data_IF_840032352784
#
_entry.id   IF_840032352784
#
_cell.length_a   1.000
_cell.length_b   1.000
_cell.length_c   1.000
_cell.angle_alpha   90.00
_cell.angle_beta   90.00
_cell.angle_gamma   90.00
#
_symmetry.space_group_name_H-M   'P 1'
#
loop_
_entity.id
_entity.type
_entity.pdbx_description
1 polymer ?
#
# COMPACT_ATOMS: atom_id res chain seq x y z
N UNK A 1 -12.97 20.86 -14.00
CA UNK A 1 -12.91 19.79 -14.09
C UNK A 1 -11.79 18.89 -14.26
N UNK A 2 -11.15 18.54 -15.87
CA UNK A 2 -9.78 18.03 -16.17
C UNK A 2 -9.41 17.58 -15.08
N UNK A 3 -8.92 18.43 -13.87
CA UNK A 3 -8.39 17.75 -12.57
C UNK A 3 -8.51 16.92 -11.76
N UNK A 4 -10.28 17.01 -11.81
CA UNK A 4 -11.04 16.12 -10.76
C UNK A 4 -10.93 14.99 -11.73
N UNK A 5 -11.36 14.88 -13.09
CA UNK A 5 -11.40 13.53 -13.54
C UNK A 5 -10.11 12.68 -13.42
N UNK A 6 -9.41 13.43 -13.43
CA UNK A 6 -7.96 12.80 -13.36
C UNK A 6 -7.18 12.09 -11.61
N UNK A 7 -7.87 13.35 -11.10
CA UNK A 7 -8.03 12.83 -9.40
C UNK A 7 -8.79 11.51 -9.21
N UNK A 8 -10.16 10.94 -10.26
CA UNK A 8 -10.44 10.18 -10.03
C UNK A 8 -10.08 8.71 -11.01
N UNK A 9 -9.20 8.96 -12.07
CA UNK A 9 -8.61 7.91 -12.67
C UNK A 9 -7.25 7.34 -12.13
N UNK A 10 -6.77 8.36 -11.27
CA UNK A 10 -5.59 8.10 -10.23
C UNK A 10 -6.56 7.67 -8.77
N UNK A 11 -7.53 7.47 -8.38
CA UNK A 11 -8.14 6.75 -7.23
C UNK A 11 -8.45 5.49 -7.88
N UNK A 12 -8.86 5.26 -9.17
CA UNK A 12 -9.31 3.76 -9.93
C UNK A 12 -7.44 3.10 -9.99
N UNK A 13 -6.78 3.49 -10.32
CA UNK A 13 -5.16 3.00 -10.22
C UNK A 13 -5.25 3.04 -12.01
N UNK A 14 -6.13 3.56 -12.81
CA UNK A 14 -5.72 3.68 -14.01
C UNK A 14 -4.81 4.57 -14.66
N UNK A 15 -4.70 5.86 -13.87
CA UNK A 15 -3.60 6.64 -14.69
C UNK A 15 -2.41 7.05 -13.25
N UNK A 16 -1.20 7.06 -14.29
CA UNK A 16 0.35 7.32 -13.64
C UNK A 16 -0.33 8.32 -12.59
N UNK A 17 0.36 7.73 -11.71
CA UNK A 17 0.73 8.30 -10.17
C UNK A 17 1.25 10.41 -10.81
N UNK A 18 0.31 11.53 -10.42
CA UNK A 18 1.12 12.91 -10.71
C UNK A 18 0.98 13.67 -9.91
N UNK A 19 2.07 14.59 -9.83
CA UNK A 19 1.55 15.39 -8.55
C UNK A 19 0.65 16.47 -8.35
N UNK A 20 -0.11 16.23 -7.20
CA UNK A 20 -1.09 16.90 -7.10
C UNK A 20 -0.88 18.16 -6.30
N UNK A 21 -1.11 19.07 -6.26
CA UNK A 21 -0.89 20.32 -5.50
C UNK A 21 -2.19 20.51 -4.89
N UNK A 22 -2.84 20.68 -3.86
CA UNK A 22 -3.39 21.07 -3.05
C UNK A 22 -3.81 22.48 -2.86
N UNK A 23 -4.49 23.47 -3.95
CA UNK A 23 -3.91 24.95 -4.12
C UNK A 23 -4.82 25.44 -2.96
N UNK A 24 -5.86 25.04 -2.23
CA UNK A 24 -6.69 25.65 -1.46
C UNK A 24 -6.91 24.83 0.11
N UNK A 25 -6.77 25.83 1.46
CA UNK A 25 -6.90 25.16 2.75
C UNK A 25 -8.27 24.85 3.35
N UNK A 26 -9.48 24.87 2.11
CA UNK A 26 -10.79 24.88 2.76
C UNK A 26 -11.34 24.00 1.96
N UNK A 27 -11.28 23.69 0.42
CA UNK A 27 -11.72 23.04 -0.70
C UNK A 27 -10.66 22.07 -0.83
N UNK A 28 -11.14 20.45 -0.84
CA UNK A 28 -10.54 19.77 -0.97
C UNK A 28 -10.41 19.08 -2.76
N UNK A 29 -11.59 19.76 -3.31
CA UNK A 29 -11.72 20.09 -4.76
C UNK A 29 -10.81 20.82 -6.02
N UNK A 30 -10.46 21.63 -4.93
CA UNK A 30 -9.55 22.66 -5.69
C UNK A 30 -7.66 22.01 -5.82
N UNK A 31 -7.90 21.17 -6.63
CA UNK A 31 -6.32 20.61 -7.36
C UNK A 31 -5.91 20.84 -8.65
N UNK A 32 -4.45 21.49 -8.07
CA UNK A 32 -3.70 21.97 -9.34
C UNK A 32 -2.87 20.61 -9.59
N UNK A 33 -2.52 20.31 -10.58
CA UNK A 33 -1.13 19.27 -11.61
C UNK A 33 -0.38 20.48 -12.19
N UNK A 34 0.63 20.52 -12.29
CA UNK A 34 1.91 21.21 -12.98
C UNK A 34 2.06 20.29 -14.10
N UNK A 35 2.21 19.14 -13.68
CA UNK A 35 3.10 18.29 -15.18
C UNK A 35 1.53 17.91 -16.03
N UNK A 36 0.67 17.88 -15.39
CA UNK A 36 -0.85 17.82 -16.17
C UNK A 36 -0.89 18.88 -17.25
N UNK A 37 -0.85 20.53 -16.39
CA UNK A 37 -1.18 21.68 -16.73
C UNK A 37 0.13 22.02 -18.02
N UNK A 38 1.04 21.51 -18.09
CA UNK A 38 2.31 21.46 -19.21
C UNK A 38 1.93 20.88 -20.45
N UNK A 39 1.13 19.13 -19.80
CA UNK A 39 0.66 18.52 -20.89
C UNK A 39 -0.81 18.94 -21.98
N UNK A 40 -1.40 19.04 -21.25
CA UNK A 40 -2.24 19.97 -20.90
C UNK A 40 -2.20 21.03 -22.57
N UNK A 41 -1.57 22.01 -22.38
CA UNK A 41 -0.83 23.03 -22.77
C UNK A 41 -0.37 22.41 -24.14
N UNK A 42 0.46 21.68 -24.23
CA UNK A 42 1.00 21.00 -25.37
C UNK A 42 0.09 20.33 -26.05
N UNK A 43 -0.81 19.46 -25.78
CA UNK A 43 -1.84 19.18 -26.30
C UNK A 43 -3.01 19.77 -27.39
N UNK A 44 -2.97 21.57 -26.39
CA UNK A 44 -4.12 22.37 -26.72
C UNK A 44 -3.28 23.06 -28.11
N UNK A 45 -1.71 23.26 -28.03
CA UNK A 45 -1.08 23.46 -29.30
C UNK A 45 -0.79 22.67 -30.50
N UNK A 46 -1.24 21.34 -30.16
CA UNK A 46 -0.82 20.27 -31.11
C UNK A 46 -2.16 20.44 -31.71
N UNK A 47 -3.68 20.53 -31.22
CA UNK A 47 -4.53 20.15 -31.67
C UNK A 47 -4.85 21.46 -32.83
N UNK A 48 -4.74 22.55 -32.43
CA UNK A 48 -4.53 23.84 -32.43
C UNK A 48 -4.17 23.88 -34.00
N UNK A 49 -2.79 23.46 -33.71
CA UNK A 49 -1.70 23.61 -35.09
C UNK A 49 -2.07 22.75 -35.92
N UNK A 50 -2.64 21.33 -35.67
CA UNK A 50 -2.79 20.08 -36.48
C UNK A 50 -4.09 20.62 -37.08
N UNK A 51 -5.38 21.47 -36.45
CA UNK A 51 -6.61 21.70 -37.44
C UNK A 51 -6.32 23.35 -38.26
N UNK A 52 -6.22 23.07 -39.57
CA UNK A 52 -6.11 24.84 -39.88
C UNK A 52 -7.25 25.31 -40.25
N UNK A 53 -8.13 24.61 -40.33
CA UNK A 53 -9.85 25.17 -40.23
C UNK A 53 -10.88 25.17 -39.28
N UNK A 54 -11.48 25.75 -39.08
CA UNK A 54 -12.54 25.84 -37.60
C UNK A 54 -13.26 24.77 -37.80
N UNK A 55 -13.93 24.94 -39.39
CA UNK A 55 -15.05 23.70 -39.46
C UNK A 55 -14.91 22.22 -39.17
N UNK A 56 -13.33 22.11 -39.15
CA UNK A 56 -12.89 20.27 -39.03
C UNK A 56 -12.61 20.30 -37.18
N UNK A 57 -12.43 21.48 -36.70
CA UNK A 57 -12.40 21.50 -35.40
C UNK A 57 -13.82 21.43 -34.68
N UNK A 58 -15.10 21.71 -35.73
CA UNK A 58 -16.28 21.80 -34.93
C UNK A 58 -16.65 20.21 -35.12
N UNK A 59 -16.69 19.64 -36.24
CA UNK A 59 -16.93 18.60 -36.27
C UNK A 59 -15.95 17.55 -35.59
N UNK A 60 -14.57 17.57 -34.95
CA UNK A 60 -14.17 17.05 -33.79
C UNK A 60 -15.08 16.87 -33.09
N UNK A 61 -15.24 18.27 -32.24
CA UNK A 61 -15.69 18.32 -30.93
C UNK A 61 -16.96 18.20 -31.13
N UNK A 62 -18.21 18.27 -32.18
CA UNK A 62 -19.56 17.29 -32.20
C UNK A 62 -19.18 16.28 -32.06
N UNK A 63 -18.61 15.69 -32.37
CA UNK A 63 -18.25 13.89 -32.48
C UNK A 63 -17.94 13.51 -31.06
N UNK A 64 -17.05 14.22 -30.35
CA UNK A 64 -16.58 14.27 -28.83
C UNK A 64 -17.94 14.20 -28.31
N UNK A 65 -18.68 14.97 -28.64
CA UNK A 65 -20.20 15.57 -27.86
C UNK A 65 -20.99 14.53 -27.68
N UNK A 66 -21.10 13.85 -28.96
CA UNK A 66 -22.08 12.80 -29.08
C UNK A 66 -22.36 11.70 -28.64
N UNK A 67 -20.88 11.28 -28.89
CA UNK A 67 -20.07 10.26 -28.04
C UNK A 67 -20.06 10.03 -26.63
N UNK A 68 -19.97 11.26 -25.69
CA UNK A 68 -20.11 11.11 -24.60
C UNK A 68 -21.38 11.30 -24.02
N UNK A 69 -22.50 11.91 -24.83
CA UNK A 69 -23.49 11.98 -24.55
C UNK A 69 -24.47 10.41 -24.92
N UNK A 70 -24.22 9.29 -26.30
CA UNK A 70 -23.88 8.08 -25.72
C UNK A 70 -23.53 7.29 -24.48
N UNK A 71 -22.55 7.36 -24.29
CA UNK A 71 -21.70 6.56 -23.16
C UNK A 71 -22.69 7.07 -22.06
N UNK A 72 -23.29 8.78 -21.99
CA UNK A 72 -23.81 8.81 -20.78
C UNK A 72 -25.15 8.63 -20.37
N UNK A 73 -25.76 8.01 -21.75
CA UNK A 73 -26.98 7.74 -21.76
C UNK A 73 -27.13 5.81 -21.48
N UNK A 74 -26.14 5.23 -21.75
CA UNK A 74 -26.00 3.97 -21.53
C UNK A 74 -25.51 3.51 -20.03
N UNK A 75 -24.61 4.50 -19.60
CA UNK A 75 -24.10 4.53 -18.12
C UNK A 75 -25.69 5.21 -16.97
N UNK A 76 -26.45 5.76 -17.71
CA UNK A 76 -27.60 6.43 -16.92
C UNK A 76 -28.76 5.26 -16.62
N UNK A 77 -28.53 3.69 -17.73
CA UNK A 77 -29.38 3.08 -17.55
C UNK A 77 -29.02 2.48 -16.08
N UNK A 78 -27.94 1.76 -16.16
CA UNK A 78 -27.80 0.39 -15.01
C UNK A 78 -27.98 1.42 -13.42
N UNK A 79 -27.18 3.04 -13.55
CA UNK A 79 -27.89 2.99 -12.05
C UNK A 79 -29.26 3.88 -11.88
N UNK A 80 -30.53 4.15 -13.01
CA UNK A 80 -31.82 4.26 -12.61
C UNK A 80 -32.23 2.92 -12.29
N UNK A 81 -31.91 1.57 -13.02
CA UNK A 81 -32.17 0.31 -12.55
C UNK A 81 -31.66 -0.12 -11.02
N UNK A 82 -30.23 -0.28 -10.90
CA UNK A 82 -29.23 -0.03 -9.17
C UNK A 82 -29.34 0.59 -8.49
N UNK A 83 -28.75 1.70 -9.07
CA UNK A 83 -29.21 2.93 -7.48
C UNK A 83 -30.97 3.48 -7.28
N UNK A 84 -31.59 3.89 -8.70
CA UNK A 84 -32.68 4.48 -8.34
C UNK A 84 -34.12 3.82 -7.91
N UNK A 85 -33.78 1.97 -7.96
CA UNK A 85 -34.43 1.04 -8.21
C UNK A 85 -36.24 1.40 -8.63
N UNK A 86 -35.68 2.01 -10.47
CA UNK A 86 -37.16 2.55 -10.84
C UNK A 86 -37.65 1.19 -11.83
N UNK A 87 -39.37 1.43 -12.01
CA UNK A 87 -40.13 0.56 -12.72
C UNK A 87 -39.03 0.67 -14.26
N UNK A 88 -38.69 -0.71 -14.66
CA UNK A 88 -38.30 -1.07 -16.15
C UNK A 88 -39.08 -0.29 -16.89
N UNK A 89 -39.98 0.04 -17.25
CA UNK A 89 -41.04 0.99 -18.14
C UNK A 89 -40.56 2.07 -17.95
N UNK A 90 -40.00 2.77 -16.62
CA UNK A 90 -39.44 4.39 -16.97
C UNK A 90 -38.10 4.29 -17.52
N UNK A 91 -37.32 3.34 -17.44
CA UNK A 91 -35.87 3.09 -18.07
C UNK A 91 -35.80 3.03 -19.50
N UNK A 92 -37.32 2.07 -19.86
CA UNK A 92 -37.27 1.67 -20.86
C UNK A 92 -37.83 3.29 -21.92
N UNK A 93 -38.44 4.10 -20.72
CA UNK A 93 -39.34 5.41 -22.28
C UNK A 93 -38.08 6.48 -21.65
N UNK A 94 -37.45 6.35 -20.39
CA UNK A 94 -36.28 7.22 -21.06
C UNK A 94 -34.92 6.75 -21.93
N UNK A 95 -34.74 5.68 -21.93
CA UNK A 95 -33.36 5.36 -22.73
C UNK A 95 -34.11 5.47 -24.55
N UNK A 96 -35.29 5.25 -24.70
CA UNK A 96 -36.00 5.31 -26.20
C UNK A 96 -36.06 6.98 -26.37
N UNK A 97 -36.30 7.78 -25.76
CA UNK A 97 -36.41 8.91 -25.52
C UNK A 97 -35.53 9.88 -25.68
N UNK A 98 -34.12 9.38 -25.42
CA UNK A 98 -32.81 9.81 -25.69
C UNK A 98 -32.34 9.08 -26.55
N UNK A 99 -32.13 7.61 -26.90
CA UNK A 99 -31.65 7.13 -28.63
C UNK A 99 -32.35 7.80 -29.11
N UNK A 100 -33.72 8.37 -29.22
CA UNK A 100 -34.28 9.01 -30.59
C UNK A 100 -33.94 10.25 -30.31
N UNK A 101 -33.84 11.08 -29.74
CA UNK A 101 -32.49 12.52 -29.91
C UNK A 101 -30.82 11.87 -30.44
N UNK A 102 -30.22 11.18 -29.93
CA UNK A 102 -28.72 10.69 -30.12
C UNK A 102 -28.33 10.16 -31.41
N UNK A 103 -29.65 9.19 -31.72
CA UNK A 103 -29.49 8.21 -33.15
C UNK A 103 -29.54 9.77 -34.46
N UNK A 104 -30.27 10.16 -34.64
CA UNK A 104 -29.87 11.17 -35.51
C UNK A 104 -28.78 12.07 -35.86
N UNK A 105 -28.11 12.59 -34.80
CA UNK A 105 -26.92 13.40 -34.14
C UNK A 105 -26.19 12.50 -34.66
N UNK A 106 -25.77 11.30 -34.03
CA UNK A 106 -24.66 10.08 -34.48
C UNK A 106 -24.80 9.88 -35.51
N UNK A 107 -25.65 9.39 -36.50
CA UNK A 107 -25.83 9.53 -37.93
C UNK A 107 -25.45 10.64 -38.26
N UNK A 108 -25.42 12.09 -38.37
CA UNK A 108 -24.88 12.88 -38.76
C UNK A 108 -23.30 12.76 -38.72
N UNK A 109 -22.85 12.46 -37.85
CA UNK A 109 -21.42 12.44 -37.02
C UNK A 109 -20.59 11.39 -37.92
N UNK A 110 -21.16 10.17 -38.29
CA UNK A 110 -20.59 9.56 -38.58
C UNK A 110 -20.61 9.54 -39.74
N UNK A 111 -21.30 10.67 -40.94
CA UNK A 111 -21.02 10.36 -42.02
C UNK A 111 -20.09 11.85 -41.99
N UNK A 112 -19.54 12.30 -41.57
CA UNK A 112 -18.65 13.30 -41.49
C UNK A 112 -17.40 13.22 -40.67
N UNK A 113 -17.50 11.74 -40.21
CA UNK A 113 -16.11 11.28 -39.63
C UNK A 113 -14.77 11.56 -40.65
N UNK A 114 -14.84 11.44 -41.60
CA UNK A 114 -13.62 11.85 -42.73
C UNK A 114 -13.22 13.60 -42.98
N UNK A 115 -14.19 14.26 -42.31
CA UNK A 115 -14.07 15.77 -42.79
C UNK A 115 -13.55 16.09 -40.79
N UNK A 116 -12.56 15.29 -40.26
CA UNK A 116 -11.71 15.80 -38.60
C UNK A 116 -12.71 14.75 -37.89
N UNK A 117 -13.99 14.36 -37.87
CA UNK A 117 -14.23 13.36 -36.56
C UNK A 117 -13.57 12.13 -36.22
N UNK A 118 -12.33 11.41 -37.18
CA UNK A 118 -12.10 10.59 -36.37
C UNK A 118 -10.75 11.08 -35.81
N UNK A 119 -10.23 12.51 -36.17
CA UNK A 119 -9.31 12.72 -34.51
C UNK A 119 -9.51 12.76 -33.41
N UNK A 120 -10.91 13.15 -32.92
CA UNK A 120 -10.83 12.39 -31.53
C UNK A 120 -11.34 11.13 -30.96
N UNK A 121 -11.36 10.34 -31.85
CA UNK A 121 -11.58 8.79 -31.72
C UNK A 121 -10.02 8.21 -31.70
N UNK A 122 -9.26 8.67 -32.61
CA UNK A 122 -7.87 8.08 -32.06
C UNK A 122 -7.23 8.90 -30.93
N UNK A 123 -7.47 9.95 -30.43
CA UNK A 123 -6.86 10.37 -29.30
C UNK A 123 -7.80 9.77 -28.23
N UNK A 124 -9.17 9.18 -27.97
CA UNK A 124 -9.44 8.11 -27.17
C UNK A 124 -9.38 6.46 -26.95
N UNK A 125 -8.73 6.10 -28.30
CA UNK A 125 -8.20 5.13 -28.34
C UNK A 125 -6.61 4.81 -28.03
N UNK A 126 -5.69 6.45 -28.30
CA UNK A 126 -4.34 6.24 -27.75
C UNK A 126 -4.57 6.61 -26.09
N UNK A 127 -5.23 6.90 -25.42
CA UNK A 127 -5.40 7.21 -24.74
C UNK A 127 -5.60 6.06 -23.25
N UNK A 128 -6.79 5.10 -23.68
CA UNK A 128 -7.33 3.74 -23.72
C UNK A 128 -6.01 2.89 -23.80
N UNK A 129 -5.58 2.87 -24.58
CA UNK A 129 -4.11 1.82 -24.63
C UNK A 129 -3.09 2.34 -23.65
N UNK A 130 -3.17 3.65 -23.52
CA UNK A 130 -1.95 3.88 -22.54
C UNK A 130 -2.87 3.26 -20.85
N UNK A 131 -3.79 3.80 -20.51
CA UNK A 131 -4.56 3.96 -19.29
C UNK A 131 -4.73 2.23 -19.11
N UNK A 132 -4.96 0.97 -20.45
CA UNK A 132 -5.22 -0.02 -19.74
C UNK A 132 -3.99 -0.63 -19.51
N UNK A 133 -2.39 -0.49 -20.10
CA UNK A 133 -1.43 -0.89 -20.56
C UNK A 133 -0.56 -0.57 -18.96
N UNK A 134 -1.19 1.05 -18.29
CA UNK A 134 -0.81 1.76 -17.45
C UNK A 134 -1.23 0.72 -15.77
N UNK A 135 -3.07 0.02 -16.22
CA UNK A 135 -3.82 -0.28 -15.17
C UNK A 135 -3.47 -1.79 -15.16
N UNK A 136 -3.01 -2.52 -16.15
CA UNK A 136 -2.60 -4.32 -16.11
C UNK A 136 -0.80 -4.21 -15.48
N UNK A 137 -0.19 -3.18 -15.95
CA UNK A 137 1.07 -3.39 -15.82
C UNK A 137 0.92 -3.12 -14.12
N UNK A 138 0.31 -2.22 -13.46
CA UNK A 138 0.28 -1.83 -12.29
C UNK A 138 -0.39 -2.85 -11.27
N UNK A 139 -1.54 -3.64 -11.76
CA UNK A 139 -2.17 -4.41 -10.91
C UNK A 139 -1.43 -5.68 -11.22
N UNK A 140 -1.04 -6.04 -11.97
CA UNK A 140 0.06 -7.03 -11.82
C UNK A 140 1.56 -6.76 -11.02
N UNK A 141 2.24 -6.04 -11.32
CA UNK A 141 2.58 -5.61 -10.01
C UNK A 141 2.25 -5.42 -8.56
N UNK A 142 1.24 -4.75 -8.22
CA UNK A 142 0.46 -5.25 -7.27
C UNK A 142 -0.18 -6.98 -6.78
N UNK A 143 -0.39 -7.45 -7.86
CA UNK A 143 -0.59 -9.18 -7.19
C UNK A 143 0.21 -9.76 -7.10
N UNK A 144 1.80 -9.71 -7.81
CA UNK A 144 2.88 -9.73 -7.34
C UNK A 144 3.40 -9.84 -6.21
N UNK A 145 3.39 -8.37 -5.48
CA UNK A 145 3.89 -8.09 -4.79
C UNK A 145 3.03 -8.49 -3.71
N UNK A 146 2.07 -8.72 -3.48
CA UNK A 146 0.74 -9.16 -2.92
C UNK A 146 0.90 -10.55 -2.92
N UNK A 147 1.08 -11.45 -3.69
CA UNK A 147 1.45 -12.70 -3.72
C UNK A 147 2.61 -13.89 -3.06
N UNK A 148 3.85 -12.51 -3.26
CA UNK A 148 5.07 -12.88 -3.00
C UNK A 148 5.48 -12.68 -1.40
N UNK A 149 4.27 -12.51 -0.54
CA UNK A 149 4.95 -11.88 0.90
C UNK A 149 5.33 -13.12 1.45
N UNK A 150 6.36 -12.61 1.85
CA UNK A 150 7.25 -13.78 2.87
C UNK A 150 7.01 -13.85 4.02
N UNK A 151 6.49 -14.96 4.53
CA UNK A 151 5.77 -15.02 5.92
C UNK A 151 7.03 -14.90 7.12
N UNK A 152 6.13 -14.22 8.01
CA UNK A 152 7.25 -13.62 9.41
C UNK A 152 8.26 -14.74 9.44
N UNK A 153 7.37 -16.00 9.75
CA UNK A 153 7.70 -16.97 10.19
C UNK A 153 8.94 -17.61 9.32
N UNK A 154 9.57 -17.01 8.17
CA UNK A 154 10.67 -17.55 7.40
C UNK A 154 11.65 -16.58 7.53
N UNK A 155 11.33 -15.58 8.16
CA UNK A 155 12.19 -14.40 8.49
C UNK A 155 12.75 -14.49 10.08
N UNK A 156 11.91 -15.10 10.48
CA UNK A 156 12.31 -15.28 12.36
C UNK A 156 12.85 -16.87 12.55
N UNK A 157 12.57 -17.78 11.24
CA UNK A 157 13.50 -19.30 10.89
C UNK A 157 15.05 -18.96 10.34
N UNK A 158 14.66 -17.68 10.15
CA UNK A 158 16.47 -17.40 9.38
C UNK A 158 17.18 -16.87 10.63
N UNK A 159 16.99 -17.07 11.83
CA UNK A 159 17.42 -16.33 13.20
C UNK A 159 19.12 -16.85 13.04
N UNK A 160 19.68 -16.73 13.91
CA UNK A 160 21.54 -16.55 14.09
C UNK A 160 21.80 -17.97 13.30
N UNK A 161 21.75 -19.04 13.07
CA UNK A 161 21.63 -20.32 12.73
C UNK A 161 21.86 -19.96 10.47
N UNK A 162 21.58 -19.30 9.87
CA UNK A 162 21.92 -18.53 9.03
C UNK A 162 22.68 -17.35 8.88
N UNK A 163 23.91 -17.69 8.75
CA UNK A 163 25.36 -16.61 9.04
C UNK A 163 24.78 -15.24 7.91
N UNK A 164 23.80 -14.43 8.72
CA UNK A 164 23.52 -13.21 8.45
C UNK A 164 24.67 -12.48 9.17
N UNK A 165 25.52 -11.40 8.44
CA UNK A 165 26.54 -10.65 9.68
C UNK A 165 25.64 -9.43 9.98
N UNK A 166 25.83 -9.34 10.75
CA UNK A 166 25.23 -7.74 11.88
C UNK A 166 25.81 -7.10 11.57
N UNK A 167 25.77 -5.61 10.82
CA UNK A 167 26.19 -4.63 10.69
C UNK A 167 25.76 -3.35 11.80
N UNK A 168 26.34 -2.93 12.04
CA UNK A 168 26.39 -1.71 12.94
C UNK A 168 25.77 -0.85 12.03
N UNK A 169 24.65 0.03 12.93
CA UNK A 169 23.71 0.70 11.98
C UNK A 169 22.05 0.77 12.32
N UNK A 170 21.28 1.70 11.69
CA UNK A 170 20.06 1.29 11.04
C UNK A 170 19.55 1.11 9.65
N UNK A 171 19.04 0.11 9.50
CA UNK A 171 18.12 -0.32 8.17
C UNK A 171 16.86 0.27 7.75
N UNK A 172 16.57 1.82 7.45
CA UNK A 172 15.20 1.68 7.18
C UNK A 172 14.84 0.92 5.56
N UNK A 173 14.10 -0.09 5.86
CA UNK A 173 13.38 -0.74 4.63
C UNK A 173 12.23 -0.01 4.04
N UNK A 174 11.72 0.67 2.90
CA UNK A 174 10.45 1.20 2.60
C UNK A 174 9.73 0.55 1.77
N UNK A 175 8.38 -0.20 2.59
CA UNK A 175 7.62 -0.93 1.78
C UNK A 175 6.05 -0.31 1.45
N UNK A 176 4.90 -0.56 0.16
CA UNK A 176 4.16 -0.36 0.26
C UNK A 176 3.20 -1.58 1.12
N UNK A 177 3.59 -2.09 1.55
CA UNK A 177 2.87 -3.32 2.30
C UNK A 177 2.40 -2.85 4.14
N UNK A 178 1.27 -3.27 4.09
CA UNK A 178 1.07 -2.53 5.71
C UNK A 178 1.00 -3.93 6.55
N UNK A 179 1.24 -4.64 5.94
CA UNK A 179 1.40 -6.24 6.50
C UNK A 179 2.21 -7.19 5.69
N UNK A 180 3.07 -8.23 6.27
CA UNK A 180 4.57 -8.92 5.66
C UNK A 180 5.57 -8.48 5.44
N UNK A 181 6.17 -8.85 4.95
CA UNK A 181 7.40 -8.59 4.58
C UNK A 181 7.97 -8.19 3.47
N UNK A 182 8.17 -7.89 2.41
CA UNK A 182 8.15 -7.21 1.29
C UNK A 182 9.39 -8.17 0.39
N UNK A 183 9.06 -9.17 -0.81
CA UNK A 183 9.76 -9.99 -1.02
C UNK A 183 11.10 -9.57 -0.92
N UNK A 184 11.45 -8.17 -2.17
CA UNK A 184 12.52 -7.83 -2.31
C UNK A 184 13.59 -7.97 -1.11
N UNK A 185 13.76 -8.18 0.46
CA UNK A 185 14.03 -7.84 1.40
C UNK A 185 14.76 -9.70 1.59
N UNK A 186 13.84 -10.84 1.27
CA UNK A 186 14.31 -11.84 0.88
C UNK A 186 15.32 -12.21 -0.40
N UNK A 187 15.18 -11.13 -1.64
CA UNK A 187 16.07 -11.33 -2.52
C UNK A 187 17.05 -10.71 -2.18
N UNK A 188 16.85 -9.50 -1.23
CA UNK A 188 18.77 -8.63 -0.35
C UNK A 188 18.93 -9.47 0.05
N UNK A 189 18.55 -10.10 1.18
CA UNK A 189 19.38 -11.09 2.22
C UNK A 189 19.97 -12.19 1.23
N UNK A 190 19.60 -12.66 0.36
CA UNK A 190 20.05 -13.84 -0.62
C UNK A 190 21.39 -13.62 -1.53
N UNK A 191 21.60 -12.07 -1.48
CA UNK A 191 22.52 -11.90 -2.64
C UNK A 191 23.42 -11.21 -1.68
N UNK A 192 22.90 -10.73 -0.62
CA UNK A 192 23.27 -9.88 0.38
C UNK A 192 23.64 -10.58 1.92
N UNK A 193 24.99 -11.64 2.36
CA UNK A 193 24.18 -11.78 3.72
C UNK A 193 24.61 -11.38 4.46
N UNK A 194 24.20 -9.83 4.49
CA UNK A 194 24.69 -8.71 5.49
C UNK A 194 23.12 -7.84 5.83
N UNK A 195 22.79 -7.65 7.29
CA UNK A 195 21.57 -6.96 7.38
C UNK A 195 22.18 -5.91 8.64
N UNK A 196 21.39 -4.88 8.62
CA UNK A 196 21.73 -3.96 9.52
C UNK A 196 21.03 -4.44 10.96
N UNK A 197 21.96 -3.96 12.28
CA UNK A 197 22.26 -4.66 13.78
C UNK A 197 20.34 -4.16 14.40
N UNK A 198 19.78 -2.86 13.48
CA UNK A 198 18.33 -2.57 13.84
C UNK A 198 17.70 -2.19 12.78
N UNK A 199 16.72 -2.57 12.40
CA UNK A 199 15.79 -2.80 10.87
C UNK A 199 14.06 -2.61 11.36
N UNK A 200 14.29 -1.61 10.50
CA UNK A 200 12.75 -0.38 10.15
C UNK A 200 12.18 -0.80 9.12
N UNK A 201 10.95 -1.79 9.48
CA UNK A 201 10.22 -1.16 7.45
C UNK A 201 9.28 -0.17 8.21
N UNK A 202 9.54 0.67 6.88
CA UNK A 202 8.66 2.05 6.75
C UNK A 202 7.82 1.67 5.98
N UNK A 203 6.59 2.05 6.16
CA UNK A 203 5.30 1.98 5.32
C UNK A 203 4.43 3.37 5.39
N UNK A 204 4.64 4.41 4.11
CA UNK A 204 4.36 5.51 4.11
C UNK A 204 2.66 5.35 3.90
N UNK A 205 1.84 5.73 4.67
CA UNK A 205 -0.45 5.74 4.07
C UNK A 205 -0.08 7.62 3.60
N UNK A 206 -0.68 7.98 2.48
CA UNK A 206 -1.59 9.58 2.69
C UNK A 206 -3.14 8.81 2.80
N UNK A 207 -3.17 9.91 4.05
CA UNK A 207 -4.88 9.67 3.94
C UNK A 207 -5.38 10.81 3.52
N UNK A 208 -6.57 10.82 3.69
CA UNK A 208 -7.50 12.04 3.18
C UNK A 208 -7.91 13.27 4.28
N UNK A 209 -7.00 13.47 5.01
CA UNK A 209 -6.84 14.57 5.77
C UNK A 209 -5.94 15.35 5.62
N UNK A 210 -6.46 17.16 6.10
CA UNK A 210 -5.29 18.06 5.79
C UNK A 210 -3.75 18.10 6.88
N UNK A 211 -3.84 17.33 7.45
CA UNK A 211 -2.75 17.07 8.31
C UNK A 211 -2.61 16.16 9.62
N UNK A 212 -1.86 15.22 9.51
CA UNK A 212 -1.82 14.38 10.56
C UNK A 212 -1.71 14.87 12.28
N UNK A 213 -1.82 14.55 12.76
CA UNK A 213 -1.57 15.24 14.31
C UNK A 213 0.00 14.19 14.37
N UNK A 214 0.69 14.88 15.29
CA UNK A 214 2.40 14.33 15.15
C UNK A 214 2.27 12.70 16.36
N UNK A 215 0.90 12.88 17.03
CA UNK A 215 1.28 11.79 18.17
C UNK A 215 0.36 10.73 16.94
N UNK A 216 -0.20 10.76 16.38
CA UNK A 216 -0.97 9.40 15.24
C UNK A 216 -0.15 9.21 14.01
N UNK A 217 1.20 10.37 13.57
CA UNK A 217 1.78 10.21 12.34
C UNK A 217 2.62 8.54 12.23
N UNK A 218 2.92 8.30 13.39
CA UNK A 218 3.91 7.18 13.84
C UNK A 218 3.56 5.87 14.20
N UNK A 219 3.11 4.98 13.66
CA UNK A 219 2.73 3.91 14.44
C UNK A 219 3.78 3.10 14.42
N UNK A 220 4.51 2.58 15.48
CA UNK A 220 5.30 1.45 15.14
C UNK A 220 4.89 0.01 15.92
N UNK A 221 5.14 -1.02 15.84
CA UNK A 221 5.02 -2.47 16.09
C UNK A 221 5.93 -2.79 16.10
N UNK A 222 6.40 -4.12 16.42
CA UNK A 222 7.74 -4.90 16.96
C UNK A 222 7.58 -6.09 16.11
N UNK A 223 8.58 -7.02 14.98
CA UNK A 223 8.41 -7.85 14.36
C UNK A 223 8.96 -9.33 14.79
N UNK A 224 8.65 -10.13 15.52
CA UNK A 224 9.20 -11.01 16.27
C UNK A 224 9.80 -10.93 17.51
N UNK A 225 10.99 -11.93 18.27
CA UNK A 225 11.18 -11.64 19.22
C UNK A 225 12.00 -10.45 19.64
N UNK A 226 12.11 -10.06 20.86
CA UNK A 226 12.70 -8.79 21.24
C UNK A 226 14.59 -8.91 20.29
N UNK A 227 15.30 -9.90 20.47
CA UNK A 227 16.39 -10.10 20.25
C UNK A 227 16.75 -9.69 18.62
N UNK A 228 15.40 -9.91 17.82
CA UNK A 228 15.68 -9.37 16.52
C UNK A 228 15.97 -7.84 16.41
N UNK A 229 15.44 -6.84 17.08
CA UNK A 229 15.29 -5.70 16.90
C UNK A 229 14.91 -5.02 15.39
N UNK A 230 13.55 -5.73 15.34
CA UNK A 230 13.14 -5.35 13.93
C UNK A 230 11.72 -4.98 14.28
N UNK A 231 11.55 -3.76 13.78
CA UNK A 231 10.42 -2.74 14.04
C UNK A 231 9.38 -2.64 12.58
N UNK A 232 8.27 -2.32 12.70
CA UNK A 232 7.53 -1.95 11.50
C UNK A 232 7.51 -0.53 12.13
N UNK A 233 7.05 0.75 11.25
CA UNK A 233 6.41 1.79 11.12
C UNK A 233 5.47 2.12 10.41
N UNK A 234 4.54 2.50 10.70
CA UNK A 234 3.54 3.23 9.41
C UNK A 234 3.14 4.86 9.95
N UNK A 235 4.16 5.48 8.82
CA UNK A 235 3.69 7.22 8.37
C UNK A 235 2.66 7.30 7.66
N UNK A 236 2.11 8.20 8.99
CA UNK A 236 0.77 8.53 8.25
C UNK A 236 1.03 10.14 7.89
N UNK A 237 0.43 10.35 6.41
CA UNK A 237 0.68 11.98 6.01
C UNK A 237 -0.51 12.05 5.60
N UNK A 238 -1.06 13.36 6.00
CA UNK A 238 -2.34 13.85 5.11
C UNK A 238 -1.58 14.78 4.03
N UNK A 239 -2.71 15.24 2.98
CA UNK A 239 -2.51 15.74 1.47
C UNK A 239 -1.73 16.84 1.74
N UNK A 240 -1.50 17.87 2.52
CA UNK A 240 -0.66 18.65 2.71
C UNK A 240 0.41 18.86 3.52
N UNK A 241 1.05 17.73 4.08
CA UNK A 241 1.98 17.08 4.74
C UNK A 241 3.03 16.98 3.64
N UNK A 242 3.97 17.82 3.50
CA UNK A 242 4.91 17.69 2.65
C UNK A 242 6.14 17.25 3.59
N UNK A 243 6.76 16.09 2.77
CA UNK A 243 8.27 15.84 3.11
C UNK A 243 9.14 17.13 3.09
N UNK A 244 9.51 18.28 3.98
CA UNK A 244 10.47 18.44 4.05
C UNK A 244 12.04 17.96 3.81
N UNK A 245 12.87 18.17 3.04
CA UNK A 245 14.18 17.56 3.15
C UNK A 245 15.08 18.11 4.52
N UNK A 246 15.71 16.96 4.40
CA UNK A 246 16.34 16.13 5.48
C UNK A 246 16.08 16.07 7.46
N UNK A 247 16.82 15.59 7.80
CA UNK A 247 16.97 15.23 9.14
C UNK A 247 15.41 15.35 10.36
N UNK A 248 14.56 15.62 9.91
CA UNK A 248 13.58 15.92 10.98
C UNK A 248 12.36 14.81 10.75
N UNK A 249 12.42 13.97 10.19
CA UNK A 249 11.95 12.25 9.60
C UNK A 249 12.57 11.17 10.41
N UNK A 250 13.91 11.10 10.59
CA UNK A 250 14.25 10.25 10.78
C UNK A 250 14.38 10.77 12.37
N UNK A 251 14.65 11.88 12.70
CA UNK A 251 14.81 12.08 14.12
C UNK A 251 13.28 12.03 14.93
N UNK A 252 12.10 11.66 14.13
CA UNK A 252 10.88 11.80 14.40
C UNK A 252 10.16 10.57 13.84
N UNK A 253 10.82 9.39 13.77
CA UNK A 253 10.51 7.86 13.24
C UNK A 253 11.79 7.61 14.50
N UNK A 254 12.53 7.67 15.19
CA UNK A 254 13.77 6.98 16.12
C UNK A 254 12.55 7.51 17.61
N UNK A 255 12.22 8.63 17.63
CA UNK A 255 11.67 9.44 19.20
C UNK A 255 10.54 8.86 19.42
N UNK A 256 9.59 7.93 18.23
CA UNK A 256 8.41 7.24 18.31
C UNK A 256 8.45 5.87 18.35
N UNK A 257 10.14 5.49 17.62
CA UNK A 257 10.21 3.99 17.97
C UNK A 257 11.26 4.18 19.70
N UNK A 258 11.62 5.12 19.84
CA UNK A 258 12.19 4.94 21.83
C UNK A 258 10.97 4.97 22.52
N UNK A 259 9.77 6.04 22.30
CA UNK A 259 8.68 5.88 22.54
C UNK A 259 8.13 4.56 22.53
N UNK A 260 7.85 3.66 21.74
CA UNK A 260 7.10 2.53 21.80
C UNK A 260 7.80 1.60 22.67
N UNK A 261 9.40 1.50 22.67
CA UNK A 261 9.97 1.08 23.53
C UNK A 261 9.43 0.54 25.01
N UNK A 262 9.76 2.27 25.20
CA UNK A 262 9.69 2.36 26.82
C UNK A 262 7.56 2.26 27.08
N UNK A 263 6.73 2.13 25.87
CA UNK A 263 5.39 2.23 26.21
C UNK A 263 5.33 0.47 26.32
N UNK A 264 5.54 -0.36 25.55
CA UNK A 264 5.57 -2.13 25.58
C UNK A 264 6.20 -2.36 26.61
N UNK A 265 7.63 -2.28 26.93
CA UNK A 265 7.81 -2.31 29.01
C UNK A 265 7.29 -2.03 30.15
N UNK A 266 6.72 -0.80 29.87
CA UNK A 266 5.39 -0.93 31.00
C UNK A 266 4.14 -1.68 30.74
N UNK A 267 3.70 -2.26 29.57
CA UNK A 267 2.59 -2.90 29.32
C UNK A 267 3.02 -4.36 29.63
N UNK A 268 3.92 -4.96 29.54
CA UNK A 268 4.98 -6.19 30.01
C UNK A 268 3.86 -6.06 31.73
N UNK A 269 4.61 -4.62 32.04
CA UNK A 269 4.79 -4.72 34.04
C UNK A 269 2.98 -5.03 34.53
N UNK A 270 2.01 -5.22 33.39
CA UNK A 270 0.43 -5.52 33.96
C UNK A 270 0.26 -6.44 34.18
N UNK A 271 0.95 -7.43 32.85
CA UNK A 271 0.57 -8.70 32.65
C UNK A 271 0.60 -9.61 33.72
N UNK A 272 2.28 -9.56 34.28
CA UNK A 272 2.49 -10.87 35.28
C UNK A 272 1.91 -10.47 36.77
N UNK A 273 1.03 -9.12 36.61
CA UNK A 273 0.06 -9.03 38.21
C UNK A 273 -1.09 -9.74 38.07
N UNK A 274 -1.70 -9.87 36.92
CA UNK A 274 -3.22 -10.68 37.32
C UNK A 274 -2.83 -12.07 37.56
N UNK A 275 -2.01 -12.78 37.82
CA UNK A 275 -1.46 -14.61 38.10
C UNK A 275 -1.26 -14.58 39.60
N UNK A 276 -1.77 -13.35 40.67
CA UNK A 276 -1.13 -13.55 42.69
C UNK A 276 -2.66 -13.46 43.29
N UNK A 277 -3.85 -13.99 42.96
CA UNK A 277 -4.39 -14.09 43.75
C UNK A 277 -6.08 -15.34 43.51
N UNK A 278 -5.35 -15.95 44.16
CA UNK A 278 -5.76 -17.32 44.35
C UNK A 278 -5.80 -18.03 46.06
N UNK A 279 -5.10 -17.39 47.01
CA UNK A 279 -4.97 -18.02 48.38
C UNK A 279 -6.01 -18.83 48.85
N UNK A 280 -6.66 -20.43 48.58
CA UNK A 280 -7.39 -21.12 49.45
C UNK A 280 -6.27 -22.36 49.79
N UNK A 281 -5.86 -21.91 51.71
CA UNK A 281 -5.54 -22.72 52.43
C UNK A 281 -5.92 -23.76 52.56
N UNK A 282 -5.47 -25.07 53.03
CA UNK A 282 -6.07 -25.88 53.99
C UNK A 282 -4.86 -26.95 54.40
N UNK A 283 -5.31 -27.61 55.38
CA UNK A 283 -3.99 -28.40 55.58
C UNK A 283 -4.02 -30.06 55.54
N UNK A 284 -3.35 -30.77 55.47
CA UNK A 284 -2.95 -31.93 55.35
C UNK A 284 -4.35 -32.62 56.58
N UNK A 285 -4.70 -34.09 55.23
CA UNK A 285 -5.20 -35.23 55.93
C UNK A 285 -5.50 -36.51 54.93
N UNK A 286 -5.29 -37.46 54.80
CA UNK A 286 -4.80 -38.99 54.46
C UNK A 286 -6.14 -39.57 54.01
N UNK A 287 -6.54 -40.20 53.09
CA UNK A 287 -7.29 -41.88 52.80
C UNK A 287 -8.39 -41.46 51.94
N UNK A 288 -7.91 -42.61 50.49
CA UNK A 288 -9.10 -43.15 49.89
C UNK A 288 -10.18 -44.05 50.73
N UNK A 289 -11.37 -44.74 49.96
CA UNK A 289 -11.66 -45.03 48.76
C UNK A 289 -13.30 -44.48 48.07
N UNK A 290 -13.34 -44.51 47.06
CA UNK A 290 -14.59 -45.29 46.15
C UNK A 290 -15.96 -45.66 46.10
N UNK A 291 -16.45 -45.31 44.68
CA UNK A 291 -17.56 -45.61 44.31
C UNK A 291 -18.89 -44.52 43.91
N UNK A 292 -19.00 -44.84 42.84
CA UNK A 292 -20.78 -44.99 42.08
C UNK A 292 -21.59 -43.84 42.26
N UNK A 293 -21.77 -43.39 41.27
CA UNK A 293 -23.62 -43.27 40.97
C UNK A 293 -23.79 -42.26 39.69
N UNK A 294 -24.39 -41.96 39.06
CA UNK A 294 -25.21 -41.65 38.18
C UNK A 294 -25.90 -40.63 38.20
N UNK A 295 -26.57 -40.09 36.93
CA UNK A 295 -27.29 -38.95 36.36
C UNK A 295 -27.37 -37.82 36.37
N UNK A 296 -27.39 -37.72 34.79
CA UNK A 296 -28.49 -36.55 34.42
C UNK A 296 -28.63 -35.00 34.45
N UNK A 297 -28.11 -33.76 33.46
CA UNK A 297 -29.02 -32.67 33.68
C UNK A 297 -28.09 -31.40 32.37
N UNK A 298 -29.25 -31.62 31.50
CA UNK A 298 -28.43 -30.85 30.25
C UNK A 298 -28.60 -29.33 30.82
N UNK A 299 -27.86 -28.45 29.98
CA UNK A 299 -28.24 -27.71 28.95
C UNK A 299 -26.86 -26.71 27.91
N UNK A 300 -27.43 -26.85 26.72
CA UNK A 300 -26.83 -26.62 25.37
C UNK A 300 -26.06 -24.77 25.62
N UNK A 301 -25.21 -24.58 25.13
CA UNK A 301 -25.03 -23.14 24.68
C UNK A 301 -24.11 -23.57 23.92
N UNK A 302 -23.60 -23.18 22.71
CA UNK A 302 -22.82 -23.05 21.70
C UNK A 302 -22.49 -21.84 21.11
N UNK A 303 -20.93 -22.05 21.33
CA UNK A 303 -19.96 -21.13 20.70
C UNK A 303 -18.90 -21.31 19.50
N UNK A 304 -18.52 -21.25 18.35
CA UNK A 304 -17.80 -21.98 17.25
C UNK A 304 -16.16 -21.82 17.74
N UNK A 305 -15.87 -22.75 18.08
CA UNK A 305 -14.46 -22.58 18.04
C UNK A 305 -13.84 -23.17 16.60
N UNK A 306 -12.98 -22.67 15.93
CA UNK A 306 -11.81 -22.90 15.13
C UNK A 306 -10.58 -23.41 15.47
N UNK A 307 -11.07 -24.44 15.13
CA UNK A 307 -9.28 -25.57 15.45
C UNK A 307 -8.60 -25.34 13.50
N UNK A 308 -7.45 -25.08 14.38
CA UNK A 308 -6.19 -25.82 13.74
C UNK A 308 -4.99 -25.88 14.56
N UNK A 309 -4.75 -27.31 14.48
CA UNK A 309 -4.21 -28.13 15.42
C UNK A 309 -2.54 -28.00 14.93
N UNK A 310 -1.67 -27.43 15.81
CA UNK A 310 -0.50 -27.66 15.23
C UNK A 310 0.74 -28.34 16.23
N UNK A 311 0.94 -29.40 16.01
CA UNK A 311 1.60 -30.78 17.17
C UNK A 311 2.67 -29.80 17.79
N UNK A 312 2.77 -30.12 19.35
CA UNK A 312 3.76 -29.73 20.03
C UNK A 312 4.89 -31.13 19.55
N UNK A 313 6.28 -30.25 19.06
CA UNK A 313 7.26 -31.09 19.19
C UNK A 313 7.66 -30.76 20.46
N UNK A 314 8.46 -31.74 21.27
CA UNK A 314 8.97 -31.38 22.44
C UNK A 314 10.43 -31.33 22.45
N UNK A 315 10.73 -30.03 23.43
CA UNK A 315 11.58 -29.42 23.66
C UNK A 315 12.53 -30.08 24.77
N UNK A 316 13.91 -30.19 24.66
CA UNK A 316 14.46 -31.07 26.01
C UNK A 316 14.17 -30.33 27.37
N UNK A 317 14.28 -30.66 28.45
CA UNK A 317 13.84 -29.95 29.62
C UNK A 317 15.52 -29.57 30.19
N UNK A 318 15.14 -28.29 29.99
CA UNK A 318 16.89 -27.18 30.56
C UNK A 318 15.74 -27.21 32.04
N UNK A 319 16.94 -27.46 33.02
CA UNK A 319 17.01 -27.43 34.38
C UNK A 319 17.15 -25.47 34.60
N UNK A 320 16.16 -24.46 34.44
CA UNK A 320 16.89 -22.97 35.01
C UNK A 320 16.21 -22.72 35.92
N UNK A 321 17.00 -22.56 37.02
CA UNK A 321 16.44 -22.00 38.13
C UNK A 321 15.39 -20.60 37.93
N UNK A 322 14.77 -20.40 38.32
CA UNK A 322 13.54 -19.14 38.56
C UNK A 322 14.01 -18.56 39.54
N UNK A 323 15.18 -17.13 38.79
CA UNK A 323 15.22 -16.28 39.07
C UNK A 323 13.81 -15.21 38.98
N UNK A 324 13.41 -14.79 39.87
CA UNK A 324 12.48 -13.97 40.39
C UNK A 324 12.95 -12.35 39.35
N UNK A 325 12.50 -12.08 38.31
CA UNK A 325 12.91 -11.09 37.56
C UNK A 325 12.70 -9.77 38.81
N UNK A 326 13.77 -8.84 39.66
CA UNK A 326 13.38 -7.94 40.34
C UNK A 326 12.33 -6.77 39.22
N UNK A 327 11.74 -5.76 39.65
CA UNK A 327 11.81 -4.27 39.15
C UNK A 327 12.81 -3.78 38.47
N UNK A 328 13.40 -3.72 39.27
CA UNK A 328 14.50 -3.19 38.72
C UNK A 328 15.52 -3.59 37.84
N UNK A 329 15.66 -4.81 37.20
CA UNK A 329 16.63 -5.56 35.71
C UNK A 329 15.41 -5.26 34.86
N UNK A 330 14.25 -5.07 34.96
CA UNK A 330 13.55 -4.42 33.69
C UNK A 330 13.87 -2.85 33.24
N UNK A 331 13.83 -1.95 34.11
CA UNK A 331 14.49 -0.73 33.24
C UNK A 331 15.95 -0.78 33.22
N UNK A 332 16.61 -1.58 33.59
CA UNK A 332 17.96 -1.69 32.89
C UNK A 332 18.22 -2.05 31.80
N UNK A 333 17.04 -3.15 30.97
CA UNK A 333 16.96 -3.83 29.80
C UNK A 333 16.33 -2.85 29.46
N UNK A 334 15.60 -1.82 29.39
CA UNK A 334 14.86 -1.13 28.91
C UNK A 334 16.06 0.14 28.57
N UNK A 335 16.42 0.50 29.28
CA UNK A 335 17.43 1.54 29.44
C UNK A 335 18.85 1.18 28.41
N UNK A 336 18.87 -0.38 28.42
CA UNK A 336 20.31 -0.81 27.08
C UNK A 336 19.82 -0.95 26.28
N UNK A 337 18.21 -1.58 25.78
CA UNK A 337 17.77 -1.61 24.68
C UNK A 337 17.92 -0.08 23.59
N UNK A 338 17.30 1.04 24.62
CA UNK A 338 17.49 2.53 24.21
C UNK A 338 19.04 3.23 23.86
N UNK A 339 19.73 2.11 24.73
CA UNK A 339 21.51 3.05 24.24
C UNK A 339 21.68 2.16 23.20
N UNK A 340 21.40 0.78 22.98
CA UNK A 340 21.70 0.22 21.93
C UNK A 340 20.92 0.72 20.51
N UNK A 341 19.98 1.10 20.73
CA UNK A 341 19.53 1.70 19.24
C UNK A 341 19.92 3.21 19.25
N UNK A 342 20.06 3.82 19.85
CA UNK A 342 20.98 5.48 20.04
C UNK A 342 22.38 4.65 18.78
N UNK A 343 23.16 3.68 19.82
CA UNK A 343 24.68 3.56 19.26
C UNK A 343 24.45 3.01 18.15
N UNK A 344 23.39 2.41 17.54
CA UNK A 344 22.82 1.99 16.14
C UNK A 344 22.86 3.29 15.31
N UNK A 345 21.84 3.82 15.30
CA UNK A 345 21.54 5.21 14.98
C UNK A 345 22.99 6.17 14.49
N UNK A 346 23.57 6.19 15.89
CA UNK A 346 25.10 7.14 15.60
C UNK A 346 26.11 6.18 14.48
N UNK A 347 25.67 5.47 14.38
CA UNK A 347 26.96 4.06 13.66
C UNK A 347 26.43 4.43 12.29
N UNK A 348 25.10 4.86 11.79
CA UNK A 348 24.83 5.43 10.65
C UNK A 348 23.09 4.81 10.70
N UNK A 349 22.53 5.68 9.06
CA UNK A 349 21.09 5.17 8.80
C UNK A 349 21.30 5.06 7.48
N UNK A 350 20.38 3.79 7.23
CA UNK A 350 21.09 3.39 5.40
C UNK A 350 19.34 3.01 5.31
N UNK A 351 19.00 4.19 3.68
CA UNK A 351 17.68 4.16 3.44
C UNK A 351 17.64 3.19 2.15
N UNK A 352 16.74 1.62 2.67
CA UNK A 352 16.68 0.65 1.58
C UNK A 352 15.37 0.77 0.55
N UNK A 353 15.55 1.53 -0.33
CA UNK A 353 14.60 1.26 -1.38
C UNK A 353 13.89 0.19 -2.58
N UNK A 354 12.96 -0.76 -2.57
CA UNK A 354 12.83 -1.93 -3.28
C UNK A 354 12.61 -0.95 -4.99
N UNK A 355 12.89 -1.44 -5.96
CA UNK A 355 12.69 -1.06 -7.10
C UNK A 355 12.65 -2.11 -8.11
N UNK A 356 11.18 -2.82 -8.42
CA UNK A 356 10.35 -3.98 -8.86
C UNK A 356 10.12 -3.05 -10.41
N UNK A 357 10.67 -3.88 -11.12
CA UNK A 357 11.00 -3.91 -12.76
C UNK A 357 10.01 -5.00 -12.81
N UNK A 358 8.74 -4.88 -13.96
CA UNK A 358 8.20 -5.76 -14.45
C UNK A 358 8.46 -6.18 -16.19
N UNK A 359 9.30 -7.31 -16.64
CA UNK A 359 9.42 -7.56 -18.11
C UNK A 359 8.84 -8.68 -18.16
N UNK A 360 8.38 -8.59 -19.96
CA UNK A 360 7.34 -10.02 -20.45
C UNK A 360 8.35 -11.15 -20.14
N UNK A 361 7.77 -12.39 -19.86
CA UNK A 361 8.48 -13.52 -20.41
C UNK A 361 8.96 -13.61 -22.00
N UNK A 362 9.84 -14.85 -21.86
CA UNK A 362 10.33 -14.67 -23.18
C UNK A 362 9.47 -15.47 -24.02
N UNK A 363 8.65 -16.13 -23.61
CA UNK A 363 7.35 -16.94 -24.56
C UNK A 363 6.07 -15.91 -24.61
N UNK A 364 6.26 -15.09 -24.02
CA UNK A 364 4.84 -14.11 -24.09
C UNK A 364 5.11 -13.50 -25.45
N UNK A 365 3.56 -13.08 -26.05
CA UNK A 365 3.11 -13.05 -27.05
C UNK A 365 3.70 -11.66 -27.40
N UNK A 366 3.67 -11.17 -28.92
CA UNK A 366 4.49 -9.89 -29.08
C UNK A 366 3.68 -8.29 -28.68
N UNK A 367 2.35 -8.69 -28.32
CA UNK A 367 1.36 -7.71 -28.27
C UNK A 367 1.71 -7.10 -26.38
N UNK A 368 2.05 -8.49 -26.04
CA UNK A 368 2.90 -8.37 -24.40
C UNK A 368 3.99 -8.11 -24.18
N UNK A 369 4.69 -8.54 -25.10
CA UNK A 369 6.14 -7.63 -25.00
C UNK A 369 6.18 -6.57 -25.05
N UNK A 370 5.17 -5.71 -26.27
CA UNK A 370 5.28 -4.41 -26.62
C UNK A 370 4.96 -3.31 -25.08
N UNK A 371 3.82 -3.39 -24.85
CA UNK A 371 2.96 -3.19 -23.73
C UNK A 371 3.68 -3.13 -22.57
N UNK A 372 4.30 -4.22 -22.04
CA UNK A 372 5.05 -4.90 -20.70
C UNK A 372 6.51 -3.55 -20.97
N UNK A 373 7.53 -4.06 -22.02
CA UNK A 373 8.57 -4.11 -21.80
C UNK A 373 9.03 -2.16 -22.35
N UNK A 374 7.63 -2.04 -23.52
CA UNK A 374 8.24 -0.63 -24.10
C UNK A 374 7.11 0.39 -23.58
N UNK A 375 5.36 0.05 -23.91
CA UNK A 375 4.65 1.30 -23.25
C UNK A 375 4.76 1.20 -21.70
N UNK A 376 4.92 0.49 -20.71
CA UNK A 376 4.89 0.24 -19.76
C UNK A 376 6.11 1.03 -19.32
N UNK A 377 7.12 0.69 -19.49
CA UNK A 377 8.47 1.14 -19.03
C UNK A 377 8.54 2.23 -19.31
N UNK A 378 8.19 2.89 -20.58
CA UNK A 378 8.05 3.95 -20.95
C UNK A 378 7.41 4.91 -20.04
N UNK A 379 6.16 4.83 -20.10
CA UNK A 379 5.16 5.53 -19.33
C UNK A 379 6.19 5.66 -17.74
N UNK A 380 6.14 4.39 -17.08
CA UNK A 380 7.20 4.02 -15.59
C UNK A 380 8.49 5.03 -15.94
N UNK A 381 8.96 5.63 -16.76
CA UNK A 381 10.19 6.40 -16.73
C UNK A 381 9.71 8.13 -16.90
N UNK A 382 8.37 8.36 -17.65
CA UNK A 382 8.05 9.62 -17.49
C UNK A 382 7.61 9.78 -16.12
N UNK A 383 6.69 9.03 -15.42
CA UNK A 383 6.48 9.21 -14.02
C UNK A 383 7.07 9.49 -13.28
N UNK A 384 7.38 9.93 -12.15
CA UNK A 384 8.36 9.92 -11.33
C UNK A 384 7.92 8.99 -10.15
N UNK A 385 10.14 8.37 -10.44
CA UNK A 385 10.01 7.36 -9.38
C UNK A 385 9.66 7.63 -7.73
N UNK A 386 9.41 6.61 -7.42
CA UNK A 386 8.90 6.32 -5.79
C UNK A 386 10.08 6.83 -4.74
N UNK A 387 11.39 7.25 -5.43
CA UNK A 387 12.48 7.79 -4.42
C UNK A 387 12.07 9.37 -4.40
N UNK A 388 12.24 9.89 -5.31
CA UNK A 388 11.45 11.31 -5.44
C UNK A 388 10.82 11.65 -4.79
N UNK A 389 9.77 10.76 -4.17
CA UNK A 389 8.58 10.87 -3.47
C UNK A 389 8.88 10.99 -1.61
N UNK A 390 10.07 10.13 -1.79
CA UNK A 390 9.85 10.02 -0.68
C UNK A 390 11.61 11.27 -0.11
N UNK A 391 11.61 11.78 -0.59
CA UNK A 391 12.64 12.83 -0.84
C UNK A 391 14.38 12.29 0.39
N UNK A 392 14.45 11.01 -0.07
CA UNK A 392 15.39 10.34 0.84
C UNK A 392 16.66 11.23 0.28
N UNK A 393 17.64 11.22 1.26
CA UNK A 393 19.19 11.68 1.29
C UNK A 393 19.86 10.53 -0.22
N UNK A 394 20.10 10.73 -1.15
CA UNK A 394 20.76 10.21 -2.18
C UNK A 394 22.20 9.42 -1.85
N UNK A 395 23.00 9.70 -0.72
CA UNK A 395 24.08 9.53 -0.33
C UNK A 395 24.24 8.30 0.79
N UNK A 396 23.01 7.78 1.05
CA UNK A 396 22.79 6.93 2.46
C UNK A 396 21.72 5.87 1.25
N UNK A 397 21.54 6.01 0.21
CA UNK A 397 20.33 5.33 -0.79
C UNK A 397 20.68 4.08 -1.03
N UNK A 398 20.10 3.34 -0.87
CA UNK A 398 20.66 1.41 -1.02
C UNK A 398 19.18 1.41 -1.89
N UNK A 399 19.07 0.83 -3.49
CA UNK A 399 18.26 0.85 -4.61
C UNK A 399 18.31 -0.33 -4.59
N UNK A 400 17.81 -1.25 -3.97
CA UNK A 400 17.64 -2.75 -4.44
C UNK A 400 16.51 -3.10 -5.67
N UNK A 401 17.01 -3.29 -7.05
CA UNK A 401 16.50 -3.68 -7.90
C UNK A 401 16.26 -5.26 -8.09
N UNK A 402 14.65 -5.30 -8.54
CA UNK A 402 14.30 -6.69 -9.27
C UNK A 402 13.47 -6.67 -9.87
N UNK A 403 14.25 -8.12 -11.04
CA UNK A 403 13.17 -7.81 -12.78
C UNK A 403 12.46 -9.05 -12.01
N UNK A 404 11.17 -8.93 -12.52
CA UNK A 404 10.07 -9.58 -12.23
C UNK A 404 9.44 -9.77 -13.83
N UNK A 405 9.24 -11.32 -14.12
CA UNK A 405 8.67 -11.77 -15.65
C UNK A 405 7.23 -12.33 -15.68
N UNK A 406 6.40 -11.54 -16.33
CA UNK A 406 5.33 -11.53 -16.18
C UNK A 406 4.69 -12.15 -17.57
#
# INVERSE_FOLDING_TARGET
MTYSIIKQALALGCFPRVRIIHTSKKYLGQIYSPDINWILLVFCIAVTAGFKNQSQIANAYGTAVIMVMLVTTFLMIPIMLLVWRSHWTLVILFTVLSLFVEIPYFTAVVRKIDQGGWVPLVFAVAFLIIMYVWHYGTLKRYEFEMHSKVSMAWILGLGPSLGLVRVPGVGLVYTELASGVPHIFSHFITNLPAIHSTLVFVCVKYLPVYTVPLDERFLVKRIGPKNFHMFRCVARYGYKDIHKKDDDFEQMLFDSLMLFVRLESMMEEYTDSDEYSTRETNLSGSANPRINGISAGSNMDLSYTSHDSIIQVQSPNYTGNSQAVSPGQLYHTVGDEIAFLNACRDAGVVHILGNTVIRARRDSGFIKKIAINYLYAFLRKICRENSAIFNVPHESLLNVGQVFYV
#
